data_IF_288410710707
#
_entry.id   IF_288410710707
#
_cell.length_a   1.000
_cell.length_b   1.000
_cell.length_c   1.000
_cell.angle_alpha   90.00
_cell.angle_beta   90.00
_cell.angle_gamma   90.00
#
_symmetry.space_group_name_H-M   'P 1'
#
loop_
_entity.id
_entity.type
_entity.pdbx_description
1 polymer ?
#
# COMPACT_ATOMS: atom_id res chain seq x y z
N UNK A 1 -22.55 49.76 -7.66
CA UNK A 1 -23.16 48.49 -6.71
C UNK A 1 -22.44 47.07 -7.28
N UNK A 2 -21.20 47.24 -7.46
CA UNK A 2 -20.43 45.75 -8.06
C UNK A 2 -19.09 45.66 -7.01
N UNK A 3 -19.15 44.65 -6.60
CA UNK A 3 -17.34 44.51 -6.00
C UNK A 3 -17.09 43.74 -4.58
N UNK A 4 -18.07 42.76 -4.50
CA UNK A 4 -17.77 42.81 -2.58
C UNK A 4 -17.31 41.07 -2.10
N UNK A 5 -16.98 40.20 -3.34
CA UNK A 5 -17.22 38.50 -2.51
C UNK A 5 -16.34 37.93 -4.13
N UNK A 6 -15.53 38.39 -4.83
CA UNK A 6 -14.69 38.00 -5.48
C UNK A 6 -13.79 37.24 -5.31
N UNK A 7 -12.84 37.97 -4.16
CA UNK A 7 -11.51 37.30 -3.39
C UNK A 7 -11.16 36.42 -2.34
N UNK A 8 -12.51 35.41 -2.21
CA UNK A 8 -12.49 34.32 -0.79
C UNK A 8 -12.24 33.07 -1.92
N UNK A 9 -12.15 33.01 -3.27
CA UNK A 9 -12.19 31.63 -3.90
C UNK A 9 -10.67 30.82 -4.30
N UNK A 10 -9.65 31.40 -3.64
CA UNK A 10 -8.42 30.93 -4.17
C UNK A 10 -7.50 30.61 -2.77
N UNK A 11 -7.67 30.46 -1.90
CA UNK A 11 -6.25 29.98 -0.66
C UNK A 11 -7.34 29.19 0.32
N UNK A 12 -7.65 27.52 -0.05
CA UNK A 12 -7.85 26.62 1.01
C UNK A 12 -6.47 25.64 0.50
N UNK A 13 -5.28 25.45 -0.35
CA UNK A 13 -4.61 24.75 -0.36
C UNK A 13 -2.67 25.27 -0.70
N UNK A 14 -2.99 27.11 0.15
CA UNK A 14 -1.55 27.41 0.49
C UNK A 14 -1.24 27.04 1.70
N UNK A 15 -2.48 26.63 2.66
CA UNK A 15 -1.82 26.33 4.16
C UNK A 15 -1.20 25.22 4.21
N UNK A 16 -0.52 24.46 3.25
CA UNK A 16 0.56 23.21 3.10
C UNK A 16 1.93 23.40 3.16
N UNK A 17 2.03 24.88 2.55
CA UNK A 17 3.49 25.02 1.95
C UNK A 17 4.40 26.02 3.02
N UNK A 18 3.86 26.15 4.40
CA UNK A 18 3.90 27.07 5.69
C UNK A 18 5.29 26.28 6.39
N UNK A 19 6.60 26.23 6.27
CA UNK A 19 7.30 25.40 7.29
C UNK A 19 6.92 25.58 8.92
N UNK A 20 6.69 27.00 8.99
CA UNK A 20 6.32 27.29 10.44
C UNK A 20 5.11 26.45 10.98
N UNK A 21 3.97 25.58 10.29
CA UNK A 21 3.32 25.51 10.90
C UNK A 21 2.96 23.49 10.71
N UNK A 22 4.41 22.83 10.34
CA UNK A 22 4.79 21.62 10.21
C UNK A 22 5.93 21.81 11.66
N UNK A 23 6.56 22.87 11.61
CA UNK A 23 7.02 22.95 13.36
C UNK A 23 6.47 22.72 14.86
N UNK A 24 5.20 23.42 14.43
CA UNK A 24 3.85 23.73 15.45
C UNK A 24 3.34 22.29 15.86
N UNK A 25 3.59 21.43 14.55
CA UNK A 25 2.33 19.94 14.85
C UNK A 25 3.66 19.05 15.56
N UNK A 26 5.01 19.22 15.55
CA UNK A 26 6.25 18.63 16.37
C UNK A 26 6.61 17.41 15.59
N UNK A 27 6.17 17.60 13.68
CA UNK A 27 6.36 16.79 13.60
C UNK A 27 8.02 17.63 12.54
N UNK A 28 9.03 15.96 13.21
CA UNK A 28 10.10 16.19 11.96
C UNK A 28 9.77 15.94 10.90
N UNK A 29 10.17 16.99 9.93
CA UNK A 29 10.42 16.81 8.42
C UNK A 29 10.58 15.48 7.70
N UNK A 30 11.63 14.90 8.84
CA UNK A 30 12.71 14.11 8.21
C UNK A 30 12.46 12.40 7.99
N UNK A 31 11.77 12.08 9.08
CA UNK A 31 11.31 10.55 9.62
C UNK A 31 9.94 9.94 8.83
N UNK A 32 8.70 10.91 9.27
CA UNK A 32 7.75 10.37 9.06
C UNK A 32 7.13 10.65 7.62
N UNK A 33 7.48 11.88 6.73
CA UNK A 33 7.45 11.78 5.63
C UNK A 33 8.60 10.90 4.73
N UNK A 34 9.64 10.66 4.97
CA UNK A 34 10.58 9.52 4.09
C UNK A 34 9.50 8.18 4.94
N UNK A 35 9.01 7.88 5.49
CA UNK A 35 8.52 6.71 5.76
C UNK A 35 7.09 6.44 4.90
N UNK A 36 6.15 7.48 5.15
CA UNK A 36 4.94 7.68 3.99
C UNK A 36 5.68 7.94 2.52
N UNK A 37 6.95 8.15 2.42
CA UNK A 37 7.13 8.13 0.77
C UNK A 37 8.03 6.73 0.31
N UNK A 38 8.41 6.13 1.47
CA UNK A 38 8.81 4.49 1.42
C UNK A 38 7.88 3.72 1.10
N UNK A 39 6.91 3.72 1.50
CA UNK A 39 5.80 3.21 1.58
C UNK A 39 4.78 3.44 0.43
N UNK A 40 4.80 4.36 -0.39
CA UNK A 40 4.18 4.85 -1.23
C UNK A 40 4.79 4.51 -2.41
N UNK A 41 6.30 4.52 -2.69
CA UNK A 41 7.32 4.32 -3.35
C UNK A 41 7.28 2.16 -3.47
N UNK A 42 6.97 1.82 -2.34
CA UNK A 42 6.80 0.38 -2.62
C UNK A 42 5.45 -0.10 -2.74
N UNK A 43 4.62 0.18 -2.46
CA UNK A 43 3.50 0.02 -3.49
C UNK A 43 3.41 0.48 -4.36
N UNK A 44 4.24 1.49 -4.69
CA UNK A 44 4.00 1.91 -6.44
C UNK A 44 4.63 0.60 -7.23
N UNK A 45 5.79 -0.06 -6.88
CA UNK A 45 6.37 -0.79 -7.59
C UNK A 45 5.88 -2.10 -7.48
N UNK A 46 5.60 -2.46 -5.91
CA UNK A 46 5.09 -3.62 -6.14
C UNK A 46 3.39 -4.00 -6.96
N UNK A 47 3.04 -2.43 -7.09
CA UNK A 47 1.80 -2.78 -8.29
C UNK A 47 2.43 -3.35 -9.49
N UNK A 48 3.12 -2.91 -10.15
CA UNK A 48 3.77 -2.93 -11.12
C UNK A 48 4.52 -4.43 -11.65
N UNK A 49 5.55 -4.61 -10.66
CA UNK A 49 5.43 -6.21 -10.18
C UNK A 49 4.59 -6.79 -9.98
N UNK A 50 3.97 -7.36 -9.69
CA UNK A 50 2.82 -8.12 -9.51
C UNK A 50 1.72 -8.04 -11.36
N UNK A 51 1.57 -6.85 -11.95
CA UNK A 51 1.59 -6.92 -13.26
C UNK A 51 2.38 -7.20 -14.65
N UNK A 52 3.32 -7.31 -13.91
CA UNK A 52 4.28 -7.98 -15.10
C UNK A 52 4.95 -8.86 -14.99
N UNK A 53 4.47 -10.12 -13.94
CA UNK A 53 4.97 -11.45 -13.34
C UNK A 53 3.58 -12.05 -13.96
N UNK A 54 3.19 -11.95 -15.40
CA UNK A 54 1.80 -12.55 -15.99
C UNK A 54 1.09 -13.64 -15.36
N UNK A 55 1.31 -13.64 -13.68
CA UNK A 55 0.43 -14.57 -13.42
C UNK A 55 -1.11 -14.20 -13.03
N UNK A 56 -1.98 -13.64 -14.18
CA UNK A 56 -2.90 -13.56 -14.15
C UNK A 56 -4.00 -12.44 -13.18
N UNK A 57 -2.64 -11.35 -12.69
CA UNK A 57 -3.17 -10.24 -12.03
C UNK A 57 -3.60 -9.22 -12.79
N UNK A 58 -4.99 -8.54 -12.17
CA UNK A 58 -6.08 -7.23 -13.62
C UNK A 58 -5.82 -6.35 -12.24
N UNK A 59 -4.85 -5.06 -12.73
CA UNK A 59 -5.31 -4.17 -11.46
C UNK A 59 -6.63 -3.78 -10.86
N UNK A 60 -7.14 -3.29 -9.62
CA UNK A 60 -8.84 -3.08 -9.85
C UNK A 60 -8.85 -1.39 -9.10
N UNK A 61 -7.75 -1.36 -7.45
CA UNK A 61 -8.10 -0.44 -7.33
C UNK A 61 -7.02 0.05 -6.53
N UNK A 62 -6.24 1.44 -5.67
CA UNK A 62 -5.37 0.99 -4.95
C UNK A 62 -5.71 2.27 -3.79
N UNK A 63 -5.54 2.07 -2.65
CA UNK A 63 -6.11 3.32 -1.69
C UNK A 63 -7.64 3.05 -1.35
N UNK A 64 -7.98 1.94 -1.88
CA UNK A 64 -9.49 1.47 -1.64
C UNK A 64 -10.16 1.75 -0.95
N UNK A 65 -11.15 3.10 -0.44
CA UNK A 65 -12.00 4.11 0.71
C UNK A 65 -13.02 2.50 1.35
N UNK A 66 -12.70 2.05 2.46
CA UNK A 66 -13.90 0.82 2.84
C UNK A 66 -14.68 1.61 3.34
N UNK A 67 -15.71 1.93 3.73
CA UNK A 67 -16.74 2.95 4.73
C UNK A 67 -17.29 1.96 5.52
N UNK A 68 -17.35 2.00 7.04
CA UNK A 68 -18.05 0.74 7.94
C UNK A 68 -18.40 1.92 8.45
N UNK A 69 -20.25 1.70 8.97
CA UNK A 69 -21.08 2.79 9.94
C UNK A 69 -19.60 3.02 10.86
N UNK A 70 -18.68 2.26 11.64
CA UNK A 70 -17.89 3.11 12.70
C UNK A 70 -16.67 3.73 12.00
N UNK A 71 -16.23 3.30 11.08
CA UNK A 71 -14.59 3.43 10.66
C UNK A 71 -14.51 3.95 9.25
N UNK A 72 -13.16 4.44 8.77
CA UNK A 72 -13.26 4.64 7.52
C UNK A 72 -11.68 3.47 8.01
N UNK A 73 -11.94 2.63 6.85
CA UNK A 73 -10.51 2.11 6.35
C UNK A 73 -9.28 1.95 4.63
N UNK A 74 -8.95 1.78 4.55
CA UNK A 74 -8.23 1.71 3.28
C UNK A 74 -7.15 0.21 2.87
N UNK A 75 -7.65 -0.30 1.70
CA UNK A 75 -6.60 -1.35 1.57
C UNK A 75 -5.74 -0.75 0.42
N UNK A 76 -4.67 -1.34 0.65
CA UNK A 76 -3.36 -0.45 -0.19
C UNK A 76 -3.78 -0.92 -2.06
N UNK A 77 -3.39 -2.34 -2.15
CA UNK A 77 -3.85 -2.26 -3.52
C UNK A 77 -4.74 -3.60 -3.59
N UNK A 78 -5.82 -3.10 -4.53
CA UNK A 78 -7.07 -4.37 -5.11
C UNK A 78 -6.32 -4.80 -6.68
N UNK A 79 -6.91 -6.52 -6.30
CA UNK A 79 -6.58 -6.86 -7.76
C UNK A 79 -7.38 -8.03 -7.86
N UNK A 80 -7.86 -8.17 -9.20
CA UNK A 80 -8.29 -9.75 -9.29
C UNK A 80 -7.82 -10.64 -10.31
N UNK A 81 -7.39 -11.75 -9.83
CA UNK A 81 -6.43 -12.69 -10.64
C UNK A 81 -7.52 -13.49 -11.18
N UNK A 82 -7.73 -13.22 -12.41
CA UNK A 82 -8.51 -13.92 -13.43
C UNK A 82 -8.05 -15.58 -13.85
N UNK A 83 -7.25 -16.16 -13.49
CA UNK A 83 -6.64 -17.28 -13.17
C UNK A 83 -7.12 -18.21 -12.36
N UNK A 84 -6.83 -17.90 -10.89
CA UNK A 84 -7.30 -17.88 -10.02
C UNK A 84 -9.26 -17.90 -9.65
N UNK A 85 -9.56 -16.74 -10.51
CA UNK A 85 -11.13 -16.12 -10.16
C UNK A 85 -11.22 -15.49 -8.66
N UNK A 86 -10.99 -15.05 -8.12
CA UNK A 86 -10.36 -14.36 -7.19
C UNK A 86 -10.09 -12.98 -7.34
N UNK A 87 -10.29 -12.11 -5.91
CA UNK A 87 -9.70 -10.73 -5.38
C UNK A 87 -8.50 -11.12 -4.55
N UNK A 88 -7.56 -10.24 -4.99
CA UNK A 88 -6.07 -10.08 -4.08
C UNK A 88 -6.35 -8.97 -3.25
N UNK A 89 -6.85 -8.77 -2.26
CA UNK A 89 -6.15 -7.81 -1.42
C UNK A 89 -4.97 -7.48 -0.70
N UNK A 90 -4.24 -6.84 -0.88
CA UNK A 90 -2.71 -6.51 -0.22
C UNK A 90 -2.44 -5.43 0.49
N UNK A 91 -2.13 -5.23 1.51
CA UNK A 91 -1.91 -4.39 2.55
C UNK A 91 -0.32 -4.15 3.17
N UNK A 92 0.33 -3.28 3.03
CA UNK A 92 1.20 -3.22 3.32
C UNK A 92 2.14 -2.59 4.93
N UNK A 93 2.98 -2.94 5.74
CA UNK A 93 3.11 -2.75 7.15
C UNK A 93 4.95 -1.87 7.13
N UNK A 94 4.82 -0.80 7.84
CA UNK A 94 6.42 -0.65 7.83
C UNK A 94 6.64 -1.22 9.13
N UNK A 95 5.85 -1.72 10.13
CA UNK A 95 6.19 -2.08 11.01
C UNK A 95 5.78 -4.24 11.37
N UNK A 96 6.21 -4.48 12.11
CA UNK A 96 5.87 -5.90 12.84
C UNK A 96 4.30 -6.01 12.64
N UNK A 97 4.00 -7.35 11.54
CA UNK A 97 2.52 -7.63 11.33
C UNK A 97 2.13 -7.95 12.93
N UNK A 98 0.72 -7.49 13.12
CA UNK A 98 0.14 -7.49 14.61
C UNK A 98 -1.17 -8.30 14.67
N UNK A 99 -1.85 -8.88 15.34
CA UNK A 99 -3.10 -9.22 15.47
C UNK A 99 -3.80 -8.62 14.97
N UNK A 100 -4.06 -7.09 15.10
CA UNK A 100 -5.14 -6.38 14.76
C UNK A 100 -5.06 -6.28 12.80
N UNK A 101 -3.83 -6.15 12.58
CA UNK A 101 -3.25 -6.52 10.79
C UNK A 101 -4.65 -7.68 10.29
N UNK A 102 -4.22 -8.27 10.82
CA UNK A 102 -4.49 -10.10 10.60
C UNK A 102 -6.23 -10.18 10.50
N UNK A 103 -6.78 -9.20 11.79
CA UNK A 103 -8.30 -8.76 11.86
C UNK A 103 -8.91 -7.90 10.73
N UNK A 104 -8.12 -7.51 10.88
CA UNK A 104 -8.20 -5.82 9.53
C UNK A 104 -8.95 -6.35 8.43
N UNK A 105 -7.10 -7.27 7.51
CA UNK A 105 -7.37 -8.20 6.46
C UNK A 105 -8.75 -9.14 6.37
N UNK A 106 -8.99 -9.80 7.52
CA UNK A 106 -10.49 -11.07 7.92
C UNK A 106 -11.76 -10.18 7.34
N UNK A 107 -11.91 -8.79 8.13
CA UNK A 107 -13.03 -8.23 7.58
C UNK A 107 -12.65 -7.79 6.38
N UNK A 108 -11.69 -7.22 5.53
CA UNK A 108 -11.72 -7.42 4.43
C UNK A 108 -12.42 -8.32 3.13
N UNK A 109 -11.81 -9.05 3.23
CA UNK A 109 -12.26 -10.31 3.11
C UNK A 109 -13.51 -10.68 2.78
N UNK A 110 -13.61 -10.61 4.02
CA UNK A 110 -15.34 -10.63 3.93
C UNK A 110 -16.47 -10.02 3.98
N UNK A 111 -15.86 -8.92 3.72
CA UNK A 111 -16.60 -7.83 2.83
C UNK A 111 -16.64 -8.03 1.52
N UNK A 112 -14.95 -8.60 0.81
CA UNK A 112 -15.63 -8.72 -0.84
C UNK A 112 -15.83 -9.24 -1.09
N UNK A 113 -16.06 -10.28 -0.35
CA UNK A 113 -17.19 -11.49 -0.69
C UNK A 113 -18.50 -11.68 -0.43
N UNK A 114 -19.01 -10.86 0.58
CA UNK A 114 -20.15 -10.79 0.47
C UNK A 114 -20.68 -9.60 -0.42
N UNK A 115 -20.05 -8.58 -0.51
CA UNK A 115 -20.59 -7.54 -1.94
C UNK A 115 -19.82 -7.45 -3.14
N UNK A 116 -18.76 -8.31 -2.94
CA UNK A 116 -18.44 -7.67 -4.78
C UNK A 116 -17.77 -8.89 -5.20
N UNK A 117 -17.75 -10.19 -4.84
CA UNK A 117 -17.22 -11.57 -5.50
C UNK A 117 -18.25 -12.08 -5.79
N UNK A 118 -18.14 -12.95 -7.37
CA UNK A 118 -19.99 -12.99 -7.92
C UNK A 118 -20.02 -14.36 -8.05
N UNK A 119 -20.80 -14.90 -8.11
CA UNK A 119 -21.02 -16.49 -7.34
C UNK A 119 -19.98 -17.65 -8.01
N UNK A 120 -19.66 -17.63 -9.23
CA UNK A 120 -18.34 -18.49 -9.38
C UNK A 120 -16.94 -18.02 -9.33
N UNK A 121 -16.52 -17.10 -8.59
CA UNK A 121 -15.50 -16.49 -7.88
C UNK A 121 -14.82 -17.50 -6.73
N UNK A 122 -13.77 -17.80 -6.68
CA UNK A 122 -13.23 -18.38 -5.92
C UNK A 122 -13.22 -17.37 -4.27
N UNK A 123 -12.66 -18.02 -3.26
CA UNK A 123 -12.52 -17.27 -1.91
C UNK A 123 -11.23 -16.02 -1.94
N UNK A 124 -12.20 -14.60 -1.95
CA UNK A 124 -10.96 -13.57 -1.97
C UNK A 124 -9.69 -14.02 -0.92
N UNK A 125 -8.61 -13.63 -1.57
CA UNK A 125 -7.19 -13.52 -0.65
C UNK A 125 -6.94 -12.46 0.20
N UNK A 126 -6.45 -12.57 0.99
CA UNK A 126 -5.90 -11.22 1.86
C UNK A 126 -4.27 -11.54 1.90
N UNK A 127 -3.19 -10.33 1.82
CA UNK A 127 -1.69 -10.30 1.87
C UNK A 127 -1.50 -9.43 2.57
N UNK A 128 -1.18 -9.49 4.21
CA UNK A 128 -0.38 -8.59 4.53
C UNK A 128 1.12 -8.45 4.63
N UNK A 129 1.98 -7.47 3.80
CA UNK A 129 3.25 -7.84 3.66
C UNK A 129 3.66 -6.70 4.54
N UNK A 130 4.95 -7.19 5.24
CA UNK A 130 5.81 -6.12 6.01
C UNK A 130 6.54 -5.86 5.57
N UNK A 131 7.51 -4.95 5.46
CA UNK A 131 8.64 -4.09 5.02
C UNK A 131 9.89 -4.17 6.12
N UNK A 132 9.54 -4.80 7.27
CA UNK A 132 10.84 -4.90 8.34
C UNK A 132 11.39 -6.46 7.89
N UNK A 133 13.12 -6.24 7.54
CA UNK A 133 13.44 -7.39 7.29
C UNK A 133 13.70 -8.86 7.92
N UNK A 134 13.43 -8.43 9.18
CA UNK A 134 13.63 -9.75 10.35
C UNK A 134 12.31 -10.32 10.29
N UNK A 135 11.48 -10.61 9.78
CA UNK A 135 10.29 -10.92 10.13
C UNK A 135 9.44 -11.26 8.96
N UNK A 136 8.34 -12.51 8.99
CA UNK A 136 7.59 -13.14 8.31
C UNK A 136 7.27 -11.51 7.10
N UNK A 137 8.10 -11.55 6.00
CA UNK A 137 7.92 -10.61 5.03
C UNK A 137 5.96 -11.10 4.13
N UNK A 138 5.45 -11.75 4.78
CA UNK A 138 3.92 -11.84 3.83
C UNK A 138 3.21 -12.77 4.72
N UNK A 139 2.22 -12.64 5.42
CA UNK A 139 0.91 -13.49 5.94
C UNK A 139 -0.03 -13.62 4.95
N UNK A 140 -0.07 -14.72 4.69
CA UNK A 140 -1.43 -14.89 3.83
C UNK A 140 -2.91 -14.87 4.71
N UNK A 141 -4.05 -14.41 4.46
CA UNK A 141 -4.89 -14.77 4.97
C UNK A 141 -6.22 -14.85 4.15
N UNK A 142 -7.00 -16.48 4.36
CA UNK A 142 -7.88 -17.20 4.06
C UNK A 142 -8.37 -17.37 4.76
N UNK A 143 -10.27 -17.09 4.49
CA UNK A 143 -10.77 -17.67 5.00
C UNK A 143 -11.36 -19.12 5.71
N UNK A 144 -11.72 -19.49 6.49
CA UNK A 144 -11.42 -21.03 6.81
C UNK A 144 -12.13 -22.06 6.00
N UNK A 145 -11.57 -22.69 5.57
CA UNK A 145 -12.36 -24.46 4.78
C UNK A 145 -11.12 -24.65 3.64
N UNK A 146 -10.07 -23.83 3.13
CA UNK A 146 -9.59 -24.26 2.50
C UNK A 146 -8.34 -24.13 1.80
N UNK A 147 -7.19 -24.57 2.65
CA UNK A 147 -5.76 -24.76 2.87
C UNK A 147 -5.11 -25.34 2.02
N UNK A 148 -6.19 -26.46 1.83
CA UNK A 148 -5.82 -27.45 0.41
C UNK A 148 -5.91 -26.88 -1.28
N UNK A 149 -7.28 -26.09 -1.23
CA UNK A 149 -6.84 -25.22 -2.33
C UNK A 149 -5.98 -24.46 -2.24
N UNK A 150 -5.67 -23.84 -1.21
CA UNK A 150 -4.34 -22.17 -1.12
C UNK A 150 -2.81 -23.81 -1.58
N UNK A 151 -2.44 -24.53 -1.08
CA UNK A 151 -1.44 -25.14 -1.48
C UNK A 151 -0.96 -25.39 -2.38
N UNK A 152 -2.51 -26.07 -3.27
CA UNK A 152 -2.37 -27.23 -4.58
C UNK A 152 -2.41 -26.21 -5.91
N UNK A 153 -3.17 -24.99 -5.34
CA UNK A 153 -4.09 -24.56 -6.41
C UNK A 153 -3.21 -22.55 -6.80
N UNK A 154 -3.22 -21.98 -5.16
CA UNK A 154 -3.08 -20.71 -5.37
C UNK A 154 -1.37 -20.34 -5.51
N UNK A 155 -0.77 -21.37 -4.60
CA UNK A 155 0.72 -21.08 -4.38
C UNK A 155 1.64 -20.94 -6.40
N UNK A 156 0.82 -21.33 -7.53
CA UNK A 156 1.19 -21.54 -8.46
C UNK A 156 1.55 -20.29 -9.23
N UNK A 157 0.22 -19.42 -8.74
CA UNK A 157 -0.26 -18.03 -9.34
C UNK A 157 0.08 -16.82 -8.95
N UNK A 158 0.42 -17.15 -7.41
CA UNK A 158 1.08 -16.24 -6.45
C UNK A 158 2.46 -15.87 -6.66
N UNK A 159 3.20 -14.34 -6.51
CA UNK A 159 4.12 -14.81 -5.58
C UNK A 159 4.89 -14.89 -4.50
N UNK A 160 5.92 -15.88 -4.43
CA UNK A 160 6.43 -16.35 -3.74
C UNK A 160 7.04 -15.46 -2.22
N UNK A 161 6.82 -16.02 -1.16
CA UNK A 161 7.65 -15.05 -0.06
C UNK A 161 8.46 -14.46 -0.38
N UNK A 162 9.70 -15.05 -1.21
CA UNK A 162 11.03 -14.89 -1.48
C UNK A 162 11.07 -13.74 -2.42
N UNK A 163 9.80 -13.87 -4.06
CA UNK A 163 9.22 -12.90 -4.78
C UNK A 163 9.57 -11.50 -4.20
N UNK A 164 8.26 -11.66 -3.07
CA UNK A 164 7.72 -10.52 -2.76
C UNK A 164 9.09 -9.69 -1.74
N UNK A 165 10.01 -10.30 -0.91
CA UNK A 165 10.99 -10.10 -0.18
C UNK A 165 11.79 -9.41 -1.26
N UNK A 166 12.54 -10.01 -1.85
CA UNK A 166 13.58 -9.98 -3.01
C UNK A 166 13.02 -7.67 -3.51
N UNK A 167 11.81 -8.07 -4.18
CA UNK A 167 11.24 -6.85 -4.85
C UNK A 167 11.31 -5.38 -3.76
N UNK A 168 10.53 -5.56 -2.01
CA UNK A 168 10.51 -4.80 -1.23
C UNK A 168 12.14 -4.27 -0.92
N UNK A 169 12.77 -5.56 -0.62
CA UNK A 169 14.14 -4.70 -0.32
C UNK A 169 15.06 -3.98 -1.87
N UNK A 170 14.55 -4.63 -3.14
CA UNK A 170 15.10 -3.48 -3.80
C UNK A 170 14.56 -2.31 -4.50
N UNK A 171 13.33 -2.15 -3.42
CA UNK A 171 12.61 -0.53 -3.62
C UNK A 171 13.22 0.07 -2.78
N UNK A 172 13.96 -0.49 -1.54
CA UNK A 172 14.26 0.08 -0.39
C UNK A 172 15.47 0.69 -1.17
N UNK A 173 16.21 -0.50 -1.03
CA UNK A 173 17.63 -0.35 -1.90
C UNK A 173 17.73 1.10 -2.64
N UNK A 174 16.86 1.19 -3.82
CA UNK A 174 16.71 1.97 -4.49
C UNK A 174 15.89 3.30 -4.04
N UNK A 175 15.80 3.58 -3.07
CA UNK A 175 14.60 4.37 -2.78
C UNK A 175 15.91 5.36 -1.78
N UNK A 176 16.84 4.92 -0.68
CA UNK A 176 17.47 4.84 -0.35
C UNK A 176 18.45 5.71 -1.08
N UNK A 177 19.16 4.92 -2.17
CA UNK A 177 20.48 5.72 -2.79
C UNK A 177 20.05 6.75 -3.41
N UNK A 178 18.86 7.11 -4.27
CA UNK A 178 18.41 8.13 -4.38
C UNK A 178 17.99 9.44 -3.70
N UNK A 179 17.74 9.23 -2.22
CA UNK A 179 18.05 10.13 -1.32
C UNK A 179 19.02 10.68 -0.85
N UNK A 180 20.38 9.28 -0.84
CA UNK A 180 21.68 10.16 -0.74
C UNK A 180 21.85 11.31 -2.08
N UNK A 181 21.94 10.69 -2.88
CA UNK A 181 21.70 11.33 -4.64
C UNK A 181 21.77 12.76 -4.10
N UNK A 182 20.05 12.80 -3.63
CA UNK A 182 19.60 14.29 -3.84
C UNK A 182 20.06 14.77 -2.49
N UNK A 183 20.66 14.49 -1.44
CA UNK A 183 21.01 15.03 -0.66
C UNK A 183 22.55 15.77 -0.83
N UNK A 184 23.48 14.88 -1.66
CA UNK A 184 24.85 15.22 -2.26
C UNK A 184 24.72 16.51 -3.00
N UNK A 185 23.73 16.35 -4.19
CA UNK A 185 23.31 17.51 -4.82
C UNK A 185 22.68 18.64 -4.64
N UNK A 186 21.65 18.80 -3.60
CA UNK A 186 21.75 19.72 -2.64
C UNK A 186 22.51 20.41 -1.86
N UNK A 187 23.55 19.79 -1.48
CA UNK A 187 25.05 19.99 -0.38
C UNK A 187 25.74 20.83 -1.74
N UNK A 188 25.74 20.39 -2.50
CA UNK A 188 26.83 21.44 -3.21
C UNK A 188 26.30 22.88 -4.02
N UNK A 189 25.84 23.61 -3.11
CA UNK A 189 26.23 25.48 -3.84
C UNK A 189 28.11 25.43 -3.27
N UNK A 190 28.41 26.04 -4.51
CA UNK A 190 30.17 26.56 -4.41
C UNK A 190 29.77 27.89 -3.58
N UNK A 191 30.34 28.05 -2.81
CA UNK A 191 30.74 29.69 -2.46
C UNK A 191 31.37 30.27 -4.15
N UNK A 192 31.06 31.03 -4.27
CA UNK A 192 31.75 32.03 -5.28
C UNK A 192 31.53 33.29 -5.05
#
# INVERSE_FOLDING_TARGET
MREKTSSYQNDKLEFIKNPVVVEFLGLTPDASFNETKLESSIITNLQKFLMEMGKGYAFVARQQHIHTEKQDYYIDLVFYNYILKCFVLIDLKTERITHQDVGQMDMYIRMYDELKKAPDDNPTLGIVLCSETDEDIARYSILHGNEQLFASKYKLYLPTEEELREEIETQKAIFYLQQKDAEEEAGGEPNA
#
